data_IF_447979735742
#
_entry.id   IF_447979735742
#
_cell.length_a   1.000
_cell.length_b   1.000
_cell.length_c   1.000
_cell.angle_alpha   90.00
_cell.angle_beta   90.00
_cell.angle_gamma   90.00
#
_symmetry.space_group_name_H-M   'P 1'
#
loop_
_entity.id
_entity.type
_entity.pdbx_description
1 polymer ?
#
# COMPACT_ATOMS: atom_id res chain seq x y z
N UNK A 1 -60.27 -15.48 19.16
CA UNK A 1 -59.51 -15.97 19.70
C UNK A 1 -58.20 -15.38 19.42
N UNK A 2 -56.70 -15.39 19.82
CA UNK A 2 -55.99 -14.82 20.01
C UNK A 2 -55.38 -13.41 19.38
N UNK A 3 -55.61 -12.84 20.45
CA UNK A 3 -54.38 -11.60 20.55
C UNK A 3 -52.63 -11.56 19.97
N UNK A 4 -51.98 -10.96 19.61
CA UNK A 4 -51.14 -10.87 20.08
C UNK A 4 -50.20 -9.60 19.22
N UNK A 5 -49.41 -8.90 19.69
CA UNK A 5 -48.25 -8.75 20.47
C UNK A 5 -47.80 -7.22 20.20
N UNK A 6 -47.21 -6.32 21.24
CA UNK A 6 -46.90 -4.81 21.39
C UNK A 6 -45.77 -5.38 21.13
N UNK A 7 -45.02 -4.26 20.37
CA UNK A 7 -43.44 -4.73 20.48
C UNK A 7 -43.14 -3.22 21.24
N UNK A 8 -42.72 -3.19 22.39
CA UNK A 8 -42.10 -2.16 22.59
C UNK A 8 -39.89 -2.33 22.82
N UNK A 9 -39.47 -1.23 22.04
CA UNK A 9 -37.97 -1.13 21.76
C UNK A 9 -37.81 -0.97 23.50
N UNK A 10 -37.04 -1.49 23.93
CA UNK A 10 -36.31 -1.25 25.10
C UNK A 10 -34.75 -1.45 24.75
N UNK A 11 -34.10 0.23 25.13
CA UNK A 11 -32.78 0.37 25.02
C UNK A 11 -31.67 -0.27 25.79
N UNK A 12 -30.72 -1.35 25.67
CA UNK A 12 -29.64 -1.62 26.66
C UNK A 12 -28.19 -0.99 26.15
N UNK A 13 -27.81 -0.47 26.92
CA UNK A 13 -26.31 -0.14 26.96
C UNK A 13 -25.70 -0.95 27.95
N UNK A 14 -24.33 -1.62 27.45
CA UNK A 14 -23.45 -1.97 28.29
C UNK A 14 -22.11 -1.06 28.49
N UNK A 15 -21.72 -0.70 29.32
CA UNK A 15 -20.74 -0.33 29.95
C UNK A 15 -19.71 -1.51 30.55
N UNK A 16 -18.62 -1.92 30.48
CA UNK A 16 -17.91 -2.00 30.68
C UNK A 16 -16.65 -1.60 31.14
N UNK A 17 -16.63 -1.29 32.39
CA UNK A 17 -15.64 -0.93 33.23
C UNK A 17 -14.81 -2.43 33.28
N UNK A 18 -13.50 -2.92 33.28
CA UNK A 18 -12.74 -3.63 33.66
C UNK A 18 -11.55 -3.38 34.56
N UNK A 19 -11.56 -3.07 35.53
CA UNK A 19 -10.52 -2.78 36.71
C UNK A 19 -9.73 -3.57 37.35
N UNK A 20 -8.84 -4.47 37.19
CA UNK A 20 -8.27 -5.87 37.80
C UNK A 20 -7.13 -5.10 38.68
N UNK A 21 -7.36 -5.57 40.30
CA UNK A 21 -6.55 -4.64 40.95
C UNK A 21 -5.26 -5.21 41.30
N UNK A 22 -3.95 -4.43 41.71
CA UNK A 22 -2.76 -4.81 42.26
C UNK A 22 -3.08 -5.64 44.07
N UNK A 23 -2.61 -6.99 44.26
CA UNK A 23 -2.56 -7.49 45.13
C UNK A 23 -1.17 -7.82 45.47
N UNK A 24 0.03 -6.99 46.09
CA UNK A 24 1.13 -7.38 47.02
C UNK A 24 0.86 -8.44 48.21
N UNK A 25 1.52 -9.06 48.08
CA UNK A 25 1.63 -10.12 49.32
C UNK A 25 3.57 -10.64 49.35
N UNK A 26 4.45 -9.58 50.24
CA UNK A 26 5.10 -10.12 50.91
C UNK A 26 5.17 -11.30 51.96
N UNK A 27 6.43 -12.19 51.44
CA UNK A 27 7.05 -13.14 52.57
C UNK A 27 8.56 -12.84 52.48
N UNK A 28 9.28 -11.91 53.08
CA UNK A 28 10.10 -12.79 53.87
C UNK A 28 10.23 -13.66 54.09
N UNK A 29 11.26 -14.95 54.89
CA UNK A 29 12.62 -14.66 54.45
C UNK A 29 13.09 -16.26 55.13
N UNK A 30 13.64 -16.73 54.53
CA UNK A 30 14.64 -18.03 55.36
C UNK A 30 16.08 -18.19 54.80
N UNK A 31 17.14 -18.10 55.84
CA UNK A 31 18.48 -17.60 55.74
C UNK A 31 18.77 -19.19 55.67
N UNK A 32 19.72 -20.07 54.69
CA UNK A 32 20.50 -20.66 54.64
C UNK A 32 22.09 -20.75 53.78
N UNK A 33 23.00 -20.15 54.39
CA UNK A 33 24.67 -20.21 54.17
C UNK A 33 24.96 -21.24 53.46
N UNK A 34 25.34 -21.48 52.47
CA UNK A 34 26.84 -22.34 52.20
C UNK A 34 27.62 -21.58 51.19
N UNK A 35 28.74 -21.37 51.45
CA UNK A 35 30.42 -21.28 50.53
C UNK A 35 30.29 -21.07 49.21
N UNK A 36 31.31 -20.25 48.75
CA UNK A 36 32.06 -20.26 47.70
C UNK A 36 32.81 -21.88 46.96
N UNK A 37 32.84 -22.01 45.70
CA UNK A 37 33.78 -22.93 45.47
C UNK A 37 33.97 -22.40 44.18
N UNK A 38 34.98 -22.10 42.95
CA UNK A 38 35.23 -21.62 41.84
C UNK A 38 35.38 -22.57 40.93
N UNK A 39 35.15 -22.57 39.53
CA UNK A 39 35.58 -23.21 38.21
C UNK A 39 35.15 -24.13 37.96
N UNK A 40 33.66 -24.05 36.56
CA UNK A 40 34.36 -24.13 35.40
C UNK A 40 33.34 -23.71 34.63
N UNK A 41 33.47 -23.27 33.50
CA UNK A 41 32.51 -22.94 32.02
C UNK A 41 31.60 -24.24 31.97
N UNK A 42 30.39 -23.34 31.77
CA UNK A 42 29.39 -24.16 30.13
C UNK A 42 29.25 -22.63 29.73
N UNK A 43 29.00 -22.58 28.68
CA UNK A 43 29.08 -21.68 27.91
C UNK A 43 27.27 -21.63 27.75
N UNK A 44 26.12 -21.25 27.89
CA UNK A 44 24.97 -20.49 27.17
C UNK A 44 25.41 -19.65 26.23
N UNK A 45 25.74 -19.76 24.73
CA UNK A 45 25.73 -18.85 23.77
C UNK A 45 24.40 -18.32 23.66
N UNK A 46 24.17 -16.99 24.40
CA UNK A 46 23.29 -15.99 23.59
C UNK A 46 23.49 -15.93 21.91
N UNK A 47 22.72 -16.51 21.32
CA UNK A 47 22.71 -16.46 20.11
C UNK A 47 22.70 -14.74 19.23
N UNK A 48 23.64 -14.18 19.71
CA UNK A 48 23.98 -13.14 19.36
C UNK A 48 23.17 -13.53 17.36
N UNK A 49 22.21 -12.66 17.04
CA UNK A 49 21.70 -12.71 15.82
C UNK A 49 22.63 -11.80 14.87
N UNK A 50 23.88 -12.17 14.48
CA UNK A 50 24.47 -11.67 13.66
C UNK A 50 23.84 -12.25 12.47
N UNK A 51 23.11 -11.52 11.85
CA UNK A 51 22.42 -11.62 10.62
C UNK A 51 23.53 -10.26 9.71
N UNK A 52 24.37 -10.93 9.41
CA UNK A 52 25.66 -9.80 8.04
C UNK A 52 24.60 -9.39 7.47
N UNK A 53 23.38 -8.93 7.52
CA UNK A 53 22.85 -8.17 6.01
C UNK A 53 23.74 -7.61 5.57
N UNK A 54 24.56 -7.29 4.59
CA UNK A 54 25.50 -6.62 3.69
C UNK A 54 25.02 -5.35 3.31
N UNK A 55 25.43 -3.80 4.25
CA UNK A 55 25.12 -3.00 4.06
C UNK A 55 26.05 -2.79 2.64
N UNK A 56 25.17 -3.03 1.74
CA UNK A 56 25.06 -2.19 0.17
C UNK A 56 24.96 -0.74 0.37
N UNK A 57 26.00 0.41 0.42
CA UNK A 57 25.75 2.02 0.25
C UNK A 57 24.41 2.11 -1.12
N UNK A 58 23.49 0.71 -1.37
CA UNK A 58 22.55 1.20 -2.26
C UNK A 58 21.35 1.22 -1.17
N UNK A 59 20.52 1.40 -2.01
CA UNK A 59 18.87 1.10 -1.72
C UNK A 59 18.38 -0.49 -1.39
N UNK A 60 17.70 -0.54 -0.84
CA UNK A 60 17.10 -2.07 -0.17
C UNK A 60 16.84 -2.63 -1.39
N UNK A 61 16.00 -2.13 -2.34
CA UNK A 61 15.31 -2.46 -3.81
C UNK A 61 16.54 -2.63 -4.78
N UNK A 62 16.84 -2.99 -6.12
CA UNK A 62 17.38 -3.41 -7.05
C UNK A 62 16.11 -2.55 -7.99
N UNK A 63 16.53 -1.27 -8.51
CA UNK A 63 15.17 -0.28 -8.95
C UNK A 63 15.65 -0.70 -10.18
N UNK A 64 17.21 -1.31 -10.79
CA UNK A 64 17.73 -1.42 -12.30
C UNK A 64 16.49 -1.75 -12.99
N UNK A 65 15.44 -2.34 -12.70
CA UNK A 65 14.56 -3.48 -13.94
C UNK A 65 12.79 -3.44 -12.97
N UNK A 66 12.56 -2.36 -12.72
CA UNK A 66 11.42 -2.40 -12.32
C UNK A 66 10.32 -2.46 -13.16
N UNK A 67 10.55 -1.75 -14.41
CA UNK A 67 9.41 -2.40 -15.37
C UNK A 67 10.51 -2.63 -17.12
N UNK A 68 9.55 -3.11 -17.55
CA UNK A 68 9.90 -4.00 -18.80
C UNK A 68 9.61 -2.65 -19.86
N UNK A 69 10.15 -3.21 -20.94
CA UNK A 69 9.35 -1.75 -22.32
C UNK A 69 8.20 -2.09 -22.35
N UNK A 70 7.02 -3.19 -22.43
CA UNK A 70 6.33 -3.36 -22.70
C UNK A 70 5.06 -2.69 -21.76
N UNK A 71 6.18 -2.54 -20.44
CA UNK A 71 5.03 -2.04 -19.23
C UNK A 71 4.72 -0.58 -18.98
N UNK A 72 6.00 0.02 -19.58
CA UNK A 72 6.24 1.40 -20.36
C UNK A 72 5.54 2.00 -21.71
N UNK A 73 4.79 1.16 -22.31
CA UNK A 73 4.39 1.37 -23.45
C UNK A 73 2.74 1.89 -23.68
N UNK A 74 2.58 3.23 -23.48
CA UNK A 74 1.52 4.61 -23.70
C UNK A 74 0.14 3.52 -24.31
N UNK A 75 0.77 3.22 -25.35
CA UNK A 75 -0.35 3.12 -26.46
C UNK A 75 0.05 1.54 -27.06
N UNK A 76 -1.05 1.15 -27.65
CA UNK A 76 -0.62 -0.26 -28.36
C UNK A 76 -1.47 -0.17 -29.40
N UNK A 77 -0.48 -1.26 -30.35
CA UNK A 77 -1.06 -1.28 -32.08
C UNK A 77 -2.84 -1.68 -31.82
N UNK A 78 -3.58 -1.16 -32.58
CA UNK A 78 -4.74 -1.72 -32.37
C UNK A 78 -5.19 -2.76 -33.87
N UNK A 79 -4.31 -2.05 -34.73
CA UNK A 79 -4.90 -2.92 -36.31
C UNK A 79 -5.08 -4.61 -36.33
N UNK A 80 -4.56 -5.35 -35.81
CA UNK A 80 -5.36 -6.65 -35.98
C UNK A 80 -6.02 -6.72 -34.38
N UNK A 81 -6.31 -5.94 -33.91
CA UNK A 81 -7.03 -5.93 -32.25
C UNK A 81 -8.24 -6.92 -32.06
N UNK A 82 -8.07 -7.61 -31.78
CA UNK A 82 -9.81 -8.11 -31.34
C UNK A 82 -11.03 -7.19 -30.91
N UNK A 83 -11.69 -7.07 -31.09
CA UNK A 83 -13.05 -6.51 -30.99
C UNK A 83 -13.77 -6.87 -30.51
N UNK A 84 -14.37 -6.20 -28.93
CA UNK A 84 -15.15 -6.76 -28.18
C UNK A 84 -16.25 -5.52 -27.89
N UNK A 85 -17.34 -5.92 -27.49
CA UNK A 85 -18.51 -4.37 -27.04
C UNK A 85 -19.25 -5.16 -26.31
N UNK A 86 -19.38 -4.51 -24.94
CA UNK A 86 -19.64 -5.36 -24.06
C UNK A 86 -21.31 -5.21 -24.00
N UNK A 87 -21.92 -6.45 -23.43
CA UNK A 87 -23.12 -6.56 -22.81
C UNK A 87 -23.97 -6.66 -21.58
N UNK A 88 -25.03 -6.05 -21.27
CA UNK A 88 -25.63 -6.50 -20.33
C UNK A 88 -25.73 -8.32 -19.73
N UNK A 89 -25.33 -8.79 -18.66
CA UNK A 89 -25.98 -9.75 -18.38
C UNK A 89 -24.96 -10.72 -18.82
N UNK A 90 -23.62 -10.56 -19.46
CA UNK A 90 -22.36 -11.44 -20.61
C UNK A 90 -21.52 -11.14 -20.08
N UNK A 91 -21.00 -11.94 -19.39
CA UNK A 91 -19.72 -12.13 -18.96
C UNK A 91 -18.73 -12.22 -20.61
N UNK A 92 -17.79 -11.74 -20.70
CA UNK A 92 -16.41 -11.78 -21.35
C UNK A 92 -15.47 -12.64 -20.67
N UNK A 93 -15.62 -13.86 -22.06
CA UNK A 93 -14.00 -14.57 -21.67
C UNK A 93 -12.97 -14.71 -23.04
N UNK A 94 -11.91 -14.52 -22.27
CA UNK A 94 -10.37 -14.30 -22.81
C UNK A 94 -9.36 -15.21 -22.36
N UNK A 95 -9.16 -16.04 -24.05
CA UNK A 95 -8.45 -17.54 -23.66
C UNK A 95 -6.97 -17.56 -23.86
N UNK A 96 -6.73 -17.16 -24.70
CA UNK A 96 -5.64 -16.61 -25.45
C UNK A 96 -4.58 -15.61 -25.13
N UNK A 97 -3.43 -15.28 -25.22
CA UNK A 97 -2.47 -13.97 -25.65
C UNK A 97 -3.17 -13.30 -27.09
N UNK A 98 -3.14 -12.19 -26.52
CA UNK A 98 -3.87 -11.37 -27.92
C UNK A 98 -4.06 -9.60 -27.20
N UNK A 99 -3.92 -9.18 -28.35
CA UNK A 99 -4.70 -7.34 -28.22
C UNK A 99 -6.55 -7.54 -28.26
N UNK A 100 -6.93 -6.78 -27.05
CA UNK A 100 -8.26 -6.72 -27.42
C UNK A 100 -8.68 -5.61 -27.13
N UNK A 101 -9.38 -4.92 -28.25
CA UNK A 101 -10.38 -3.70 -27.85
C UNK A 101 -11.65 -3.64 -26.79
N UNK A 102 -11.91 -3.13 -26.25
CA UNK A 102 -12.98 -3.34 -25.07
C UNK A 102 -13.87 -2.21 -25.12
N UNK A 103 -14.95 -1.96 -25.70
CA UNK A 103 -15.28 -0.74 -25.55
C UNK A 103 -16.87 -0.95 -25.24
N UNK A 104 -18.24 0.24 -24.76
CA UNK A 104 -19.45 -0.38 -24.42
C UNK A 104 -19.37 0.19 -22.82
N UNK A 105 -21.03 -0.23 -22.66
CA UNK A 105 -21.35 0.01 -21.66
C UNK A 105 -21.99 -1.37 -21.26
N UNK A 106 -22.44 -1.95 -19.91
CA UNK A 106 -22.52 -3.19 -19.60
C UNK A 106 -22.97 -2.93 -17.86
N UNK A 107 -24.23 -4.17 -17.52
CA UNK A 107 -24.38 -4.24 -15.89
C UNK A 107 -23.82 -5.85 -16.34
N UNK A 108 -23.26 -6.10 -15.06
CA UNK A 108 -23.11 -7.33 -14.09
C UNK A 108 -22.45 -8.27 -15.50
N UNK A 109 -21.86 -8.04 -16.09
CA UNK A 109 -20.46 -8.40 -17.18
C UNK A 109 -19.41 -7.85 -16.71
N UNK A 110 -18.49 -9.42 -16.57
CA UNK A 110 -17.14 -9.42 -16.00
C UNK A 110 -16.24 -9.57 -17.46
N UNK A 111 -15.13 -9.14 -17.83
CA UNK A 111 -13.88 -9.02 -18.07
C UNK A 111 -13.23 -10.56 -17.52
N UNK A 112 -13.49 -11.34 -17.96
CA UNK A 112 -12.32 -12.72 -17.42
C UNK A 112 -11.58 -13.16 -18.01
N UNK A 113 -10.38 -13.03 -17.55
CA UNK A 113 -8.99 -13.74 -18.47
C UNK A 113 -8.43 -14.66 -18.03
N UNK A 114 -8.53 -15.55 -18.54
CA UNK A 114 -8.02 -16.98 -17.92
C UNK A 114 -7.42 -17.76 -19.53
N UNK A 115 -6.33 -17.20 -19.75
CA UNK A 115 -5.54 -17.48 -20.23
C UNK A 115 -4.35 -18.67 -20.02
N UNK A 116 -3.16 -19.58 -21.04
CA UNK A 116 -2.14 -19.91 -20.39
C UNK A 116 -0.99 -19.13 -19.29
N UNK A 117 -0.46 -19.65 -18.87
CA UNK A 117 0.33 -19.02 -17.71
C UNK A 117 1.31 -18.60 -18.56
N UNK A 118 1.88 -18.59 -19.36
CA UNK A 118 3.08 -17.74 -19.85
C UNK A 118 2.15 -16.83 -20.86
N UNK A 119 1.14 -16.30 -21.33
CA UNK A 119 0.39 -15.43 -22.17
C UNK A 119 0.38 -14.02 -21.59
N UNK A 120 0.74 -13.33 -22.26
CA UNK A 120 0.30 -11.92 -22.08
C UNK A 120 -0.79 -11.25 -23.06
N UNK A 121 -1.86 -10.35 -21.98
CA UNK A 121 -3.20 -10.50 -22.49
C UNK A 121 -3.39 -8.76 -22.50
N UNK A 122 -3.18 -8.23 -23.76
CA UNK A 122 -3.84 -6.94 -23.68
C UNK A 122 -5.07 -6.37 -23.90
N UNK A 123 -5.66 -5.71 -23.12
CA UNK A 123 -6.96 -5.09 -22.68
C UNK A 123 -6.99 -3.60 -23.36
N UNK A 124 -7.26 -3.25 -24.37
CA UNK A 124 -7.85 -1.70 -24.58
C UNK A 124 -8.49 -1.44 -24.18
N UNK A 125 -8.99 -0.42 -23.17
CA UNK A 125 -10.05 0.28 -22.82
C UNK A 125 -10.30 1.47 -23.31
N UNK A 126 -11.25 1.64 -24.59
CA UNK A 126 -12.00 2.88 -25.05
C UNK A 126 -13.57 3.48 -24.39
N UNK A 127 -13.45 4.15 -23.80
CA UNK A 127 -14.75 4.46 -23.21
C UNK A 127 -15.55 3.62 -22.80
N UNK A 128 -15.08 2.75 -22.24
CA UNK A 128 -15.79 1.09 -20.99
C UNK A 128 -16.51 1.40 -20.16
N UNK A 129 -17.89 0.98 -19.44
CA UNK A 129 -18.56 1.24 -18.43
C UNK A 129 -19.09 0.17 -18.27
N UNK A 130 -18.77 -0.21 -16.97
CA UNK A 130 -19.18 -1.58 -16.12
C UNK A 130 -19.53 -1.26 -14.94
N UNK A 131 -20.75 -1.64 -14.41
CA UNK A 131 -21.00 -1.89 -13.42
C UNK A 131 -21.58 -3.32 -13.13
N UNK A 132 -20.95 -3.98 -11.91
CA UNK A 132 -21.34 -5.06 -11.74
C UNK A 132 -21.94 -5.04 -10.22
N UNK A 133 -22.60 -5.61 -9.83
CA UNK A 133 -23.03 -6.14 -8.88
C UNK A 133 -22.12 -6.58 -7.20
N UNK A 134 -21.91 -7.60 -7.46
CA UNK A 134 -20.82 -8.36 -6.41
C UNK A 134 -19.65 -9.27 -6.92
N UNK A 135 -19.48 -9.11 -8.12
CA UNK A 135 -18.14 -9.41 -8.86
C UNK A 135 -17.46 -8.26 -9.70
N UNK A 136 -16.09 -8.97 -9.57
CA UNK A 136 -15.19 -7.62 -10.61
C UNK A 136 -15.28 -7.19 -11.79
N UNK A 137 -15.28 -6.41 -12.41
CA UNK A 137 -15.52 -5.95 -13.71
C UNK A 137 -14.51 -6.28 -14.70
N UNK A 138 -13.03 -6.60 -14.33
CA UNK A 138 -12.12 -7.27 -14.79
C UNK A 138 -11.32 -7.82 -13.72
N UNK A 139 -11.88 -9.47 -13.69
CA UNK A 139 -11.08 -10.27 -13.28
C UNK A 139 -9.81 -11.19 -13.98
N UNK A 140 -8.91 -11.60 -13.75
CA UNK A 140 -7.38 -12.10 -14.53
C UNK A 140 -7.31 -13.15 -13.69
N UNK A 141 -7.89 -14.72 -13.86
CA UNK A 141 -7.39 -15.64 -13.03
C UNK A 141 -6.47 -16.07 -13.71
N UNK A 142 -5.77 -16.45 -14.75
CA UNK A 142 -4.94 -16.74 -15.24
C UNK A 142 -4.43 -16.29 -16.46
N UNK A 143 -3.04 -15.82 -16.37
CA UNK A 143 -1.79 -14.98 -17.28
C UNK A 143 -0.59 -15.02 -16.69
N UNK A 144 0.27 -14.53 -17.61
CA UNK A 144 1.85 -14.13 -17.12
C UNK A 144 1.86 -12.79 -16.95
N UNK A 145 0.79 -12.10 -17.62
CA UNK A 145 0.66 -10.43 -17.22
C UNK A 145 -0.56 -10.02 -18.60
N UNK A 146 -1.75 -9.31 -17.38
CA UNK A 146 -2.38 -8.82 -17.99
C UNK A 146 -2.19 -6.91 -18.08
N UNK A 147 -2.05 -6.57 -19.37
CA UNK A 147 -2.24 -4.83 -19.63
C UNK A 147 -3.53 -4.45 -19.87
N UNK A 148 -4.20 -3.34 -19.04
CA UNK A 148 -5.22 -2.57 -18.89
C UNK A 148 -4.71 -1.51 -19.05
N UNK A 149 -4.81 -1.17 -20.70
CA UNK A 149 -4.61 0.15 -21.54
C UNK A 149 -5.53 0.62 -21.91
N UNK A 150 -5.47 2.28 -21.56
CA UNK A 150 -6.68 3.40 -21.20
C UNK A 150 -6.43 3.79 -23.03
N UNK A 151 -7.26 4.46 -23.51
CA UNK A 151 -6.76 4.92 -25.21
C UNK A 151 -7.00 6.36 -24.74
N UNK A 152 -6.05 7.13 -25.78
CA UNK A 152 -6.04 8.68 -25.08
C UNK A 152 -7.67 9.23 -25.23
N UNK A 153 -7.89 10.17 -24.57
CA UNK A 153 -9.11 11.24 -24.36
C UNK A 153 -10.40 10.23 -23.58
N UNK A 154 -9.67 8.29 -23.57
CA UNK A 154 -10.96 7.68 -22.94
C UNK A 154 -11.85 7.96 -21.90
N UNK A 155 -12.66 8.06 -21.27
CA UNK A 155 -13.11 7.82 -19.85
C UNK A 155 -13.55 6.75 -19.40
N UNK A 156 -12.94 5.90 -18.67
CA UNK A 156 -13.62 4.64 -18.38
C UNK A 156 -13.71 4.56 -16.74
N UNK A 157 -15.16 4.01 -16.80
CA UNK A 157 -16.28 3.57 -15.75
C UNK A 157 -16.21 2.45 -15.00
N UNK A 158 -15.68 1.92 -13.96
CA UNK A 158 -15.96 0.45 -13.56
C UNK A 158 -16.17 0.33 -11.87
N UNK A 159 -17.30 -0.39 -11.84
CA UNK A 159 -18.06 0.38 -10.63
C UNK A 159 -18.37 -1.26 -10.10
N UNK A 160 -18.16 -1.37 -8.78
CA UNK A 160 -19.17 -2.65 -7.97
C UNK A 160 -19.88 -1.93 -7.18
N UNK A 161 -21.36 -2.55 -6.92
CA UNK A 161 -22.34 -1.60 -6.10
C UNK A 161 -22.45 -2.10 -4.57
N UNK A 162 -21.95 -3.67 -4.28
CA UNK A 162 -22.20 -4.46 -3.59
C UNK A 162 -21.49 -5.14 -2.83
N UNK A 163 -21.61 -6.66 -2.17
CA UNK A 163 -20.37 -6.76 -2.03
C UNK A 163 -19.70 -7.81 -2.74
N UNK A 164 -18.86 -8.36 -2.53
CA UNK A 164 -17.98 -9.10 -3.81
C UNK A 164 -18.20 -10.79 -3.06
N UNK A 165 -18.72 -11.30 -4.02
CA UNK A 165 -18.70 -13.36 -4.05
C UNK A 165 -17.66 -13.78 -4.24
N UNK A 166 -17.25 -14.46 -3.31
CA UNK A 166 -15.93 -15.20 -3.29
C UNK A 166 -15.98 -15.92 -4.59
N UNK A 167 -14.69 -16.45 -5.12
CA UNK A 167 -14.81 -17.72 -6.02
C UNK A 167 -13.64 -18.66 -6.16
N UNK A 168 -14.37 -19.63 -5.67
CA UNK A 168 -13.92 -21.00 -5.53
C UNK A 168 -12.98 -20.68 -4.11
N UNK A 169 -13.76 -20.26 -3.02
CA UNK A 169 -13.42 -19.58 -1.50
C UNK A 169 -12.02 -18.62 -1.55
N UNK A 170 -11.83 -17.86 -2.77
CA UNK A 170 -10.98 -17.09 -2.80
C UNK A 170 -11.44 -15.35 -2.90
N UNK A 171 -11.33 -14.50 -1.87
CA UNK A 171 -11.62 -13.19 -1.83
C UNK A 171 -11.31 -12.49 -3.56
N UNK A 172 -12.39 -12.10 -3.62
CA UNK A 172 -11.87 -11.23 -4.92
C UNK A 172 -12.50 -9.91 -5.14
N UNK A 173 -12.16 -9.66 -3.80
CA UNK A 173 -13.08 -8.12 -3.36
C UNK A 173 -12.26 -6.83 -4.02
N UNK A 174 -12.24 -6.65 -5.63
CA UNK A 174 -11.91 -5.52 -6.44
C UNK A 174 -12.55 -5.08 -7.09
N UNK A 175 -12.68 -3.90 -7.83
CA UNK A 175 -13.34 -3.70 -9.26
C UNK A 175 -12.57 -4.11 -10.30
N UNK A 176 -11.18 -4.30 -10.55
CA UNK A 176 -10.19 -4.93 -11.20
C UNK A 176 -9.28 -5.73 -9.91
N UNK A 177 -9.53 -7.07 -10.28
CA UNK A 177 -9.03 -8.28 -9.08
C UNK A 177 -8.06 -9.15 -10.47
N UNK A 178 -7.00 -9.43 -9.88
CA UNK A 178 -5.57 -10.64 -10.91
C UNK A 178 -5.42 -11.62 -9.50
N UNK A 179 -5.65 -12.15 -9.73
CA UNK A 179 -4.79 -13.66 -9.46
C UNK A 179 -3.40 -13.59 -9.46
N UNK A 180 -2.81 -12.73 -10.87
CA UNK A 180 -1.69 -13.18 -11.26
C UNK A 180 -0.77 -11.33 -11.29
N UNK A 181 -0.19 -11.09 -12.44
CA UNK A 181 0.33 -9.69 -12.56
C UNK A 181 -0.39 -9.20 -13.22
N UNK A 182 -0.70 -7.72 -13.10
CA UNK A 182 -1.37 -6.87 -13.66
C UNK A 182 -0.39 -5.48 -14.00
N UNK A 183 -0.64 -5.01 -15.59
CA UNK A 183 0.01 -3.65 -15.80
C UNK A 183 -0.85 -2.48 -15.73
N UNK A 184 -1.33 -1.79 -15.17
CA UNK A 184 -2.11 -0.20 -15.87
C UNK A 184 -1.24 0.30 -16.47
N UNK A 185 -1.88 1.03 -17.79
CA UNK A 185 -1.21 2.10 -18.43
C UNK A 185 -1.93 2.75 -19.83
N UNK A 186 -1.47 3.89 -20.08
CA UNK A 186 -1.90 4.27 -21.01
C UNK A 186 -2.55 5.79 -21.28
N UNK A 187 -3.10 6.81 -21.45
CA UNK A 187 -3.58 7.97 -21.57
C UNK A 187 -4.51 8.45 -21.44
N UNK A 188 -5.43 7.27 -20.99
CA UNK A 188 -6.93 7.61 -21.04
C UNK A 188 -7.64 8.01 -19.47
N UNK A 189 -8.31 8.22 -18.64
CA UNK A 189 -9.00 8.20 -17.65
C UNK A 189 -9.71 6.78 -16.67
N UNK A 190 -9.28 6.01 -15.79
CA UNK A 190 -9.82 5.15 -15.34
C UNK A 190 -10.60 5.56 -14.00
N UNK A 191 -11.90 5.25 -13.92
CA UNK A 191 -12.54 5.80 -12.65
C UNK A 191 -13.17 4.30 -12.14
N UNK A 192 -12.95 4.42 -10.52
CA UNK A 192 -13.05 3.16 -10.15
C UNK A 192 -13.73 3.62 -8.83
N UNK A 193 -14.86 2.81 -8.57
CA UNK A 193 -16.08 3.25 -7.22
C UNK A 193 -16.06 1.73 -6.77
N UNK A 194 -16.03 1.34 -5.56
CA UNK A 194 -16.29 -0.22 -4.92
C UNK A 194 -16.54 0.46 -3.46
N UNK A 195 -17.31 -0.67 -2.61
CA UNK A 195 -17.41 -1.32 -1.69
C UNK A 195 -16.11 -1.94 -0.68
N UNK A 196 -14.72 -2.39 -1.72
CA UNK A 196 -13.99 -3.18 -1.20
C UNK A 196 -12.71 -2.04 -1.98
N UNK A 197 -11.80 -2.98 -2.44
CA UNK A 197 -10.83 -2.73 -3.19
C UNK A 197 -10.82 -2.08 -4.11
N UNK A 198 -10.10 -1.14 -4.64
CA UNK A 198 -10.01 -0.55 -6.16
C UNK A 198 -9.35 -1.34 -7.14
N UNK A 199 -8.22 -1.61 -6.73
CA UNK A 199 -7.16 -2.51 -7.51
C UNK A 199 -6.58 -3.81 -7.06
N UNK A 200 -6.90 -4.88 -7.38
CA UNK A 200 -6.07 -5.63 -6.09
C UNK A 200 -5.01 -6.50 -7.46
N UNK A 201 -4.14 -6.98 -7.09
CA UNK A 201 -3.20 -8.15 -7.33
C UNK A 201 -2.78 -9.53 -6.43
N UNK A 202 -2.88 -10.38 -6.43
CA UNK A 202 -2.02 -11.35 -5.81
C UNK A 202 -0.72 -11.82 -6.32
N UNK A 203 -0.24 -11.01 -6.93
CA UNK A 203 0.73 -10.84 -7.39
C UNK A 203 1.91 -9.27 -7.24
N UNK A 204 2.50 -9.06 -8.25
CA UNK A 204 2.40 -7.55 -9.05
C UNK A 204 1.52 -7.07 -9.43
N UNK A 205 1.63 -5.42 -9.23
CA UNK A 205 0.74 -4.55 -9.92
C UNK A 205 1.55 -3.47 -10.01
N UNK A 206 1.61 -2.80 -11.21
CA UNK A 206 2.76 -2.17 -12.01
C UNK A 206 1.52 -0.62 -12.71
N UNK A 207 1.80 0.30 -12.67
CA UNK A 207 1.30 1.55 -12.95
C UNK A 207 2.52 2.17 -13.70
N UNK A 208 2.66 2.61 -14.92
CA UNK A 208 3.05 3.48 -15.98
C UNK A 208 2.77 4.24 -16.55
N UNK A 209 0.71 5.00 -16.30
CA UNK A 209 0.96 5.92 -16.85
C UNK A 209 -0.92 6.24 -16.99
N UNK A 210 -1.38 6.76 -17.26
CA UNK A 210 -2.69 6.73 -17.24
C UNK A 210 -2.96 7.76 -15.82
N UNK A 211 -4.31 8.10 -16.32
CA UNK A 211 -5.22 8.73 -14.77
C UNK A 211 -6.61 8.09 -13.93
N UNK A 212 -6.02 7.64 -12.75
CA UNK A 212 -6.91 7.04 -11.92
C UNK A 212 -7.69 7.74 -10.82
N UNK A 213 -8.87 8.11 -11.11
CA UNK A 213 -9.99 8.30 -10.05
C UNK A 213 -10.38 7.04 -9.03
N UNK A 214 -10.32 7.11 -7.94
CA UNK A 214 -10.62 5.82 -6.85
C UNK A 214 -11.25 5.83 -5.71
N UNK A 215 -12.53 5.70 -5.54
CA UNK A 215 -13.06 5.29 -4.39
C UNK A 215 -13.26 4.41 -3.60
N UNK A 216 -12.87 3.67 -2.67
CA UNK A 216 -12.74 2.70 -2.15
C UNK A 216 -13.35 2.78 -0.25
N UNK A 217 -13.87 1.75 0.19
CA UNK A 217 -13.99 1.40 1.55
C UNK A 217 -13.00 0.32 2.36
N UNK A 218 -11.84 0.08 1.28
CA UNK A 218 -10.71 -0.29 1.59
C UNK A 218 -9.24 0.24 0.84
N UNK A 219 -8.91 -0.49 0.66
CA UNK A 219 -7.62 -0.29 -0.51
C UNK A 219 -8.12 0.62 -1.33
N UNK A 220 -6.87 1.41 -1.65
CA UNK A 220 -7.21 1.76 -3.46
C UNK A 220 -6.34 1.45 -4.08
N UNK A 221 -5.46 1.00 -4.26
CA UNK A 221 -4.46 -0.22 -4.48
C UNK A 221 -4.00 -1.18 -3.60
N UNK A 222 -4.01 -2.87 -4.15
CA UNK A 222 -3.90 -3.72 -3.12
C UNK A 222 -2.52 -4.39 -3.98
N UNK A 223 -1.82 -5.56 -3.36
CA UNK A 223 -0.66 -6.09 -4.50
C UNK A 223 -0.06 -6.97 -3.01
N UNK A 224 0.01 -8.59 -3.74
CA UNK A 224 0.84 -9.43 -2.69
C UNK A 224 2.06 -8.58 -2.58
N UNK A 225 2.79 -8.53 -3.58
CA UNK A 225 4.08 -9.06 -3.89
C UNK A 225 4.99 -7.83 -4.24
N UNK A 226 4.19 -7.00 -5.07
CA UNK A 226 4.73 -5.71 -5.03
C UNK A 226 3.65 -4.42 -5.99
N UNK A 227 3.38 -3.30 -5.46
CA UNK A 227 3.26 -1.92 -6.20
C UNK A 227 4.11 -1.28 -6.68
N UNK A 228 3.97 -1.56 -8.03
CA UNK A 228 5.68 -0.23 -8.56
C UNK A 228 5.12 0.72 -9.62
N UNK A 229 5.25 2.03 -9.00
CA UNK A 229 4.31 2.72 -10.12
C UNK A 229 6.21 3.92 -11.31
N UNK A 230 5.74 3.79 -12.43
CA UNK A 230 6.89 4.35 -12.70
C UNK A 230 5.80 6.30 -13.52
N UNK A 231 4.91 6.45 -13.45
CA UNK A 231 4.21 7.29 -13.83
C UNK A 231 2.58 7.13 -13.64
N UNK A 232 1.85 8.40 -13.51
CA UNK A 232 0.29 8.14 -13.63
C UNK A 232 0.05 9.58 -12.86
N UNK A 233 -1.06 9.95 -12.90
CA UNK A 233 -2.23 10.49 -11.64
C UNK A 233 -3.24 10.09 -11.07
N UNK A 234 -2.91 10.06 -10.04
CA UNK A 234 -3.59 9.44 -8.66
C UNK A 234 -4.52 10.35 -8.39
N UNK A 235 -6.40 9.93 -8.16
CA UNK A 235 -7.00 11.11 -7.10
C UNK A 235 -7.66 9.67 -6.24
N UNK A 236 -7.40 9.63 -4.94
CA UNK A 236 -7.78 8.35 -4.25
C UNK A 236 -8.90 9.03 -3.10
N UNK A 237 -9.15 8.25 -2.83
CA UNK A 237 -10.34 8.17 -1.55
C UNK A 237 -10.48 7.00 -0.91
N UNK A 238 -9.72 6.62 0.22
CA UNK A 238 -9.82 5.30 0.58
C UNK A 238 -10.21 5.46 2.09
N UNK A 239 -11.10 4.37 2.43
CA UNK A 239 -11.27 4.18 3.85
C UNK A 239 -10.26 3.43 4.71
N UNK A 240 -9.10 2.92 3.87
CA UNK A 240 -8.04 1.79 4.48
C UNK A 240 -7.01 2.67 3.78
N UNK A 241 -5.83 2.28 3.30
CA UNK A 241 -4.64 2.72 2.46
C UNK A 241 -4.96 3.27 1.12
N UNK A 242 -4.38 4.39 0.59
CA UNK A 242 -4.09 4.52 -0.77
C UNK A 242 -3.95 3.53 -1.65
N UNK A 243 -2.39 3.36 -0.95
CA UNK A 243 -1.40 2.02 -1.61
C UNK A 243 -0.99 1.08 -0.75
N UNK A 244 -1.26 -0.05 -0.60
CA UNK A 244 -1.04 -1.14 0.23
C UNK A 244 -0.54 -2.67 -0.41
N UNK A 245 1.04 -3.04 -0.17
CA UNK A 245 1.38 -4.02 -0.56
C UNK A 245 1.93 -4.88 1.01
N UNK A 246 1.33 -6.04 0.99
CA UNK A 246 2.16 -6.88 2.23
C UNK A 246 1.77 -8.53 1.53
N UNK A 247 2.91 -9.26 2.12
CA UNK A 247 2.77 -10.44 1.91
C UNK A 247 3.51 -11.18 2.97
N UNK A 248 2.46 -11.54 3.99
CA UNK A 248 2.81 -12.69 5.10
C UNK A 248 4.37 -14.04 5.06
N UNK A 249 3.74 -14.29 3.69
CA UNK A 249 4.52 -15.87 3.20
C UNK A 249 6.00 -15.14 3.31
N UNK A 250 6.10 -14.04 2.52
CA UNK A 250 7.59 -13.72 1.68
C UNK A 250 7.48 -12.55 2.21
N UNK A 251 8.37 -12.22 3.21
CA UNK A 251 8.83 -10.71 3.94
C UNK A 251 10.05 -10.54 2.96
N UNK A 252 10.69 -10.89 1.91
CA UNK A 252 11.24 -10.46 1.18
C UNK A 252 10.48 -9.12 -0.27
N UNK A 253 9.02 -9.95 -0.26
CA UNK A 253 7.98 -9.00 -1.06
C UNK A 253 7.33 -8.39 -0.25
N UNK A 254 5.81 -7.73 -0.43
CA UNK A 254 5.07 -6.68 -0.02
C UNK A 254 5.80 -5.04 0.02
N UNK A 255 5.99 -4.28 -1.26
CA UNK A 255 6.39 -3.35 -0.94
C UNK A 255 6.05 -2.44 -2.17
N UNK A 256 6.21 -1.25 -1.85
CA UNK A 256 5.85 -0.02 -2.74
C UNK A 256 6.68 0.86 -3.19
N UNK A 257 7.14 0.43 -4.80
CA UNK A 257 8.43 1.74 -5.21
C UNK A 257 7.51 2.61 -5.78
N UNK A 258 8.08 3.75 -6.15
CA UNK A 258 7.48 4.76 -7.05
C UNK A 258 8.56 5.58 -7.55
N UNK A 259 8.77 5.61 -8.66
CA UNK A 259 9.55 6.26 -9.12
C UNK A 259 9.04 7.42 -10.03
N UNK A 260 7.48 7.94 -10.30
CA UNK A 260 7.45 9.19 -10.60
C UNK A 260 5.77 9.03 -10.45
N UNK A 261 4.88 10.43 -10.77
CA UNK A 261 3.59 10.56 -10.72
C UNK A 261 3.33 11.36 -10.24
N UNK A 262 1.59 11.86 -9.90
CA UNK A 262 1.23 12.96 -9.35
C UNK A 262 -0.11 12.46 -8.38
N UNK A 263 0.17 12.82 -7.03
CA UNK A 263 -0.85 11.63 -6.22
C UNK A 263 -1.34 12.72 -5.47
N UNK A 264 -2.86 12.59 -5.12
CA UNK A 264 -3.89 13.08 -4.19
C UNK A 264 -4.46 12.21 -3.28
N UNK A 265 -3.94 11.87 -2.05
CA UNK A 265 -4.40 10.24 -1.83
C UNK A 265 -5.24 11.45 -0.25
N UNK A 266 -6.23 10.88 -0.04
CA UNK A 266 -7.19 10.98 1.43
C UNK A 266 -7.42 9.33 1.63
N UNK A 267 -7.06 8.95 2.65
CA UNK A 267 -7.17 8.04 3.27
C UNK A 267 -7.58 7.68 4.58
N UNK A 268 -8.35 7.20 5.35
CA UNK A 268 -8.52 6.69 6.48
C UNK A 268 -7.99 6.19 7.24
N UNK A 269 -6.90 5.24 6.66
CA UNK A 269 -5.59 4.61 7.62
C UNK A 269 -4.30 5.08 6.69
N UNK A 270 -3.21 4.26 6.40
CA UNK A 270 -2.33 4.99 5.83
C UNK A 270 -2.21 5.60 3.83
N UNK A 271 -1.42 6.92 3.85
CA UNK A 271 -1.38 6.90 2.63
C UNK A 271 -0.88 6.09 1.55
N UNK A 272 0.48 5.68 1.85
CA UNK A 272 1.21 4.72 1.23
C UNK A 272 1.79 3.88 1.98
N UNK A 273 1.48 2.14 2.27
CA UNK A 273 2.18 1.66 3.04
C UNK A 273 2.93 0.09 1.71
N UNK A 274 4.06 -0.01 2.23
CA UNK A 274 4.64 -1.15 1.64
C UNK A 274 5.52 -2.00 3.36
N UNK A 275 4.70 -2.91 3.65
CA UNK A 275 5.01 -3.66 4.69
C UNK A 275 5.98 -4.12 5.05
N UNK A 276 7.04 -4.56 3.55
CA UNK A 276 8.45 -4.69 3.61
C UNK A 276 9.48 -2.92 3.33
N UNK A 277 9.09 -2.48 2.24
CA UNK A 277 10.08 -1.61 2.00
C UNK A 277 8.82 -0.46 1.17
N UNK A 278 8.87 1.19 1.64
CA UNK A 278 8.54 2.01 1.00
C UNK A 278 9.01 2.92 0.10
N UNK A 279 9.51 2.64 -1.19
CA UNK A 279 10.64 3.61 -1.61
C UNK A 279 10.31 4.42 -2.70
N UNK A 280 10.66 5.99 -2.70
CA UNK A 280 10.36 6.79 -3.65
C UNK A 280 11.35 7.52 -3.89
N UNK A 281 11.51 7.57 -5.69
CA UNK A 281 12.63 8.10 -5.85
C UNK A 281 12.17 9.44 -6.58
N UNK A 282 10.82 9.52 -6.66
CA UNK A 282 10.04 11.16 -7.24
C UNK A 282 8.94 10.99 -7.01
N UNK A 283 8.13 12.33 -7.71
CA UNK A 283 6.35 12.00 -7.88
C UNK A 283 6.48 13.93 -7.36
N UNK A 284 4.75 14.16 -7.23
CA UNK A 284 3.97 15.32 -6.40
C UNK A 284 3.02 14.68 -5.35
N UNK A 285 3.21 14.64 -4.93
CA UNK A 285 2.47 14.08 -3.09
C UNK A 285 1.30 15.42 -2.73
N UNK A 286 0.48 15.13 -2.41
CA UNK A 286 -0.85 15.58 -1.47
C UNK A 286 -1.62 14.61 -0.53
N UNK A 287 -1.30 14.35 0.45
CA UNK A 287 -1.50 13.02 1.06
C UNK A 287 -2.42 13.56 2.21
N UNK A 288 -3.41 13.16 2.66
CA UNK A 288 -4.23 13.47 4.27
C UNK A 288 -4.54 12.03 3.97
N UNK A 289 -3.83 11.57 5.72
CA UNK A 289 -4.20 9.84 6.29
C UNK A 289 -3.40 10.22 7.71
N UNK A 290 -4.20 8.99 8.58
CA UNK A 290 -3.73 8.61 9.39
C UNK A 290 -2.24 8.55 9.84
N UNK A 291 -1.35 7.76 9.04
CA UNK A 291 -0.25 7.60 8.55
C UNK A 291 0.27 8.10 7.06
N UNK A 292 1.53 9.10 6.80
CA UNK A 292 1.53 9.30 5.78
C UNK A 292 1.72 8.62 4.40
N UNK A 293 3.04 7.35 5.20
CA UNK A 293 4.31 6.82 4.62
C UNK A 293 4.90 5.79 5.52
N UNK A 294 4.31 4.81 5.32
CA UNK A 294 5.06 3.50 5.97
C UNK A 294 5.47 2.57 6.02
N UNK A 295 6.27 1.79 6.47
CA UNK A 295 7.11 0.58 6.26
C UNK A 295 8.27 0.43 6.89
N UNK A 296 8.75 -0.80 6.66
CA UNK A 296 9.87 -1.55 7.49
C UNK A 296 10.54 -1.28 7.28
N UNK A 297 10.82 -0.57 6.02
CA UNK A 297 12.14 0.24 5.22
C UNK A 297 11.27 1.17 4.63
N UNK A 298 11.47 2.99 5.17
CA UNK A 298 11.07 4.07 4.43
C UNK A 298 12.81 4.64 3.70
N UNK A 299 12.30 4.81 1.88
CA UNK A 299 13.31 5.50 1.60
C UNK A 299 12.97 6.24 0.50
N UNK A 300 12.81 7.47 1.19
CA UNK A 300 12.93 9.00 0.09
C UNK A 300 14.32 9.48 -0.37
N UNK A 301 14.17 9.44 -1.71
CA UNK A 301 15.53 9.86 -2.25
C UNK A 301 14.99 11.10 -3.21
N UNK A 302 13.49 11.24 -3.85
CA UNK A 302 13.13 12.62 -3.67
C UNK A 302 11.91 12.71 -4.09
N UNK A 303 11.78 14.13 -5.01
CA UNK A 303 10.00 14.13 -4.72
C UNK A 303 9.56 15.75 -4.67
N UNK A 304 8.25 15.94 -4.40
CA UNK A 304 7.92 17.40 -4.33
C UNK A 304 6.37 15.98 -3.01
N UNK A 305 6.64 16.08 -1.62
CA UNK A 305 5.91 15.31 -0.62
C UNK A 305 4.89 16.42 -0.08
N UNK A 306 3.69 16.19 -0.06
CA UNK A 306 2.74 17.76 0.98
C UNK A 306 2.13 16.71 2.00
N UNK A 307 2.12 16.03 3.38
CA UNK A 307 1.55 15.12 4.02
C UNK A 307 0.59 16.30 5.51
N UNK A 308 -0.20 15.80 5.40
CA UNK A 308 -1.43 16.24 6.57
C UNK A 308 -1.74 14.84 7.33
N UNK A 309 -1.33 14.40 8.27
CA UNK A 309 -1.04 13.30 8.90
C UNK A 309 -1.85 13.11 10.30
N UNK A 310 -2.78 12.59 11.10
CA UNK A 310 -3.12 12.22 12.25
C UNK A 310 -2.33 11.38 13.28
N UNK A 311 -1.53 10.56 12.85
CA UNK A 311 -0.77 9.92 13.56
C UNK A 311 0.94 10.24 13.24
N UNK A 312 1.73 9.51 12.34
CA UNK A 312 2.75 9.86 11.98
C UNK A 312 2.92 10.40 10.64
N UNK A 313 3.55 11.30 10.49
CA UNK A 313 4.02 11.40 9.12
C UNK A 313 4.66 10.91 8.37
N UNK A 314 6.04 10.17 8.29
CA UNK A 314 6.53 8.90 7.95
C UNK A 314 6.94 8.10 8.80
N UNK A 315 6.48 6.61 9.01
CA UNK A 315 6.84 6.03 10.12
C UNK A 315 7.49 4.65 9.62
N UNK A 316 8.38 4.39 10.17
CA UNK A 316 9.62 3.65 10.27
C UNK A 316 9.78 2.13 11.36
N UNK A 317 8.46 1.08 11.22
CA UNK A 317 7.96 0.04 12.00
C UNK A 317 8.31 -1.23 11.84
N UNK A 318 8.83 -2.02 12.46
CA UNK A 318 8.81 -3.16 12.41
C UNK A 318 8.01 -4.29 11.83
N UNK A 319 7.37 -4.57 10.58
CA UNK A 319 6.81 -5.51 10.02
C UNK A 319 6.68 -6.62 9.35
N UNK A 320 8.48 -6.34 8.95
CA UNK A 320 9.05 -7.12 7.86
C UNK A 320 10.17 -7.75 8.36
N UNK A 321 10.65 -8.72 9.07
CA UNK A 321 11.88 -9.03 9.57
C UNK A 321 13.35 -9.61 9.13
N UNK A 322 13.01 -9.28 7.96
CA UNK A 322 14.59 -9.50 6.64
C UNK A 322 15.03 -8.31 6.54
N UNK A 323 14.19 -7.10 7.17
CA UNK A 323 14.86 -5.39 6.84
C UNK A 323 15.32 -5.32 8.28
N UNK A 324 16.09 -3.78 8.30
CA UNK A 324 16.41 -3.29 9.37
C UNK A 324 15.32 -2.30 9.40
N UNK A 325 14.66 -1.58 10.55
CA UNK A 325 13.83 -0.68 10.67
C UNK A 325 14.22 0.68 10.39
N UNK A 326 14.27 1.17 9.57
CA UNK A 326 15.17 2.48 8.87
C UNK A 326 14.15 3.59 8.51
N UNK A 327 14.01 4.94 8.48
CA UNK A 327 13.60 5.67 7.87
C UNK A 327 14.57 7.04 7.12
N UNK A 328 15.07 6.71 6.00
CA UNK A 328 15.84 7.11 4.93
C UNK A 328 15.43 8.10 4.07
N UNK A 329 16.12 9.42 4.29
CA UNK A 329 15.87 10.82 3.51
C UNK A 329 16.77 11.34 2.91
N UNK A 330 16.99 11.13 1.67
CA UNK A 330 18.42 11.19 0.69
C UNK A 330 18.00 13.05 -0.18
N UNK A 331 16.65 13.10 -0.17
CA UNK A 331 16.68 14.20 -1.16
C UNK A 331 15.49 14.53 -1.05
N UNK A 332 14.71 15.19 -2.00
CA UNK A 332 13.19 15.99 -1.86
C UNK A 332 13.02 17.11 -1.61
N UNK A 333 11.40 17.89 -1.49
CA UNK A 333 10.97 18.57 -0.80
C UNK A 333 10.10 18.01 -0.21
N UNK A 334 10.19 17.32 1.31
CA UNK A 334 8.88 17.73 1.98
C UNK A 334 8.20 18.45 3.12
N UNK A 335 7.15 18.72 2.87
CA UNK A 335 6.53 19.64 3.85
C UNK A 335 5.25 19.02 4.23
N UNK A 336 5.63 18.58 5.63
CA UNK A 336 4.58 17.45 6.87
C UNK A 336 4.17 18.14 7.90
N UNK A 337 3.27 18.63 8.21
CA UNK A 337 2.12 19.01 8.80
C UNK A 337 1.31 17.84 9.68
N UNK A 338 1.83 17.97 10.85
CA UNK A 338 0.78 17.08 12.18
C UNK A 338 -0.48 17.17 12.76
N UNK A 339 -1.24 17.11 12.73
CA UNK A 339 -2.59 17.03 13.66
C UNK A 339 -2.09 17.02 15.09
N UNK A 340 -3.11 17.80 15.90
CA UNK A 340 -2.79 17.65 17.41
C UNK A 340 -3.14 16.15 17.95
N UNK A 341 -1.90 16.22 18.92
CA UNK A 341 -1.84 14.34 19.18
C UNK A 341 -0.01 13.97 19.73
N UNK A 342 -0.32 12.65 20.60
CA UNK A 342 0.92 12.05 20.09
C UNK A 342 1.22 11.96 18.87
N UNK A 343 2.40 12.35 18.01
CA UNK A 343 2.05 12.21 16.42
C UNK A 343 3.23 12.91 16.49
N UNK A 344 4.16 11.74 15.93
CA UNK A 344 5.67 12.24 15.11
C UNK A 344 5.41 12.37 14.22
N UNK A 345 6.22 13.58 13.00
CA UNK A 345 6.60 14.34 11.92
C UNK A 345 7.18 13.16 11.02
N UNK A 346 8.37 12.24 11.56
CA UNK A 346 9.20 11.61 11.38
C UNK A 346 9.69 10.37 12.34
N UNK A 347 8.57 9.32 12.66
CA UNK A 347 9.08 8.31 13.38
C UNK A 347 9.80 6.73 12.54
N UNK A 348 10.82 6.49 13.57
CA UNK A 348 11.61 5.49 13.09
C UNK A 348 11.55 4.73 14.79
N UNK A 349 10.84 3.19 15.08
CA UNK A 349 11.34 2.43 15.88
C UNK A 349 12.54 1.49 15.24
N UNK A 350 13.38 2.06 14.75
CA UNK A 350 14.63 1.77 14.33
C UNK A 350 15.47 2.98 14.61
N UNK A 351 16.07 2.91 12.67
CA UNK A 351 17.21 4.19 12.59
C UNK A 351 16.77 5.59 11.79
N UNK A 352 16.85 6.77 12.29
CA UNK A 352 16.53 7.58 11.53
C UNK A 352 17.93 8.43 10.88
N UNK A 353 17.67 8.43 8.95
CA UNK A 353 19.05 9.07 8.83
C UNK A 353 18.29 10.34 7.65
N UNK A 354 18.83 11.10 7.71
CA UNK A 354 18.58 12.53 6.97
C UNK A 354 19.90 12.62 6.04
N UNK A 355 20.33 12.06 5.09
CA UNK A 355 21.54 12.58 4.41
C UNK A 355 20.94 13.96 3.19
N UNK A 356 19.95 14.71 3.10
CA UNK A 356 19.46 15.42 1.95
C UNK A 356 18.37 15.85 1.65
N UNK A 357 17.90 16.80 0.74
CA UNK A 357 16.51 17.71 0.94
C UNK A 357 16.13 18.69 1.75
N UNK A 358 14.85 19.25 1.62
CA UNK A 358 14.59 20.27 2.32
C UNK A 358 13.25 19.61 2.71
N UNK A 359 12.94 19.96 4.28
CA UNK A 359 12.19 19.11 4.59
C UNK A 359 11.37 20.39 5.71
N UNK A 360 10.59 20.64 5.32
CA UNK A 360 9.97 21.69 6.47
C UNK A 360 8.59 20.90 6.97
N UNK A 361 8.52 21.33 8.84
CA UNK A 361 7.84 20.44 9.55
C UNK A 361 7.33 21.45 10.48
N UNK A 362 5.77 21.30 10.39
CA UNK A 362 4.86 21.49 11.24
C UNK A 362 3.79 20.74 12.16
N UNK A 363 4.71 20.23 13.42
CA UNK A 363 4.62 19.57 14.48
C UNK A 363 4.47 19.43 16.06
N UNK A 364 4.06 19.03 16.36
CA UNK A 364 4.60 18.81 18.04
C UNK A 364 5.81 17.94 18.41
N UNK A 365 6.36 17.09 18.00
CA UNK A 365 7.32 16.34 18.38
C UNK A 365 7.73 15.77 16.68
N UNK A 366 8.60 16.60 16.20
CA UNK A 366 9.54 16.23 14.74
C UNK A 366 10.01 14.79 14.65
N UNK A 367 10.37 13.93 15.44
CA UNK A 367 11.23 12.88 15.39
C UNK A 367 11.16 12.29 16.66
N UNK A 368 10.55 10.80 16.22
CA UNK A 368 10.98 9.65 17.65
C UNK A 368 11.67 8.92 16.30
N UNK A 369 12.47 8.14 17.61
CA UNK A 369 13.69 7.11 17.49
C UNK A 369 14.10 6.15 18.09
N UNK A 370 14.02 5.07 17.75
CA UNK A 370 14.34 4.10 18.64
C UNK A 370 15.81 3.83 19.54
N UNK A 371 16.91 3.47 17.89
CA UNK A 371 18.04 3.66 18.04
C UNK A 371 18.92 4.76 17.55
N UNK A 372 19.19 5.63 16.61
CA UNK A 372 20.20 6.31 16.09
C UNK A 372 19.46 7.18 15.32
N UNK A 373 19.61 8.62 15.34
CA UNK A 373 19.13 9.89 14.59
C UNK A 373 20.51 10.47 13.67
N UNK A 374 20.29 10.63 12.34
CA UNK A 374 21.43 11.47 11.83
C UNK A 374 21.18 12.24 10.91
N UNK A 375 21.64 13.55 11.02
CA UNK A 375 21.77 14.54 10.03
C UNK A 375 22.86 14.61 9.36
N UNK A 376 23.02 14.42 8.22
CA UNK A 376 24.37 14.15 7.13
C UNK A 376 24.32 15.51 6.34
N UNK A 377 23.02 15.91 6.08
CA UNK A 377 22.76 16.98 5.08
C UNK A 377 21.54 17.42 5.23
N UNK A 378 20.83 17.90 4.01
CA UNK A 378 19.82 19.01 3.53
C UNK A 378 19.45 19.96 4.75
N UNK A 379 18.55 20.90 4.44
CA UNK A 379 17.89 21.92 5.41
C UNK A 379 16.21 20.76 5.89
N UNK A 380 16.31 21.17 7.27
CA UNK A 380 15.21 20.70 8.22
C UNK A 380 14.67 22.24 8.98
N UNK A 381 13.82 22.49 8.91
CA UNK A 381 13.41 23.46 9.36
C UNK A 381 11.77 22.65 10.24
N UNK A 382 11.73 22.95 11.27
CA UNK A 382 10.52 22.19 12.59
C UNK A 382 9.89 23.98 13.30
N UNK A 383 8.90 24.15 12.99
CA UNK A 383 7.97 25.22 13.31
C UNK A 383 8.50 26.58 13.42
N UNK A 384 9.27 26.45 11.84
CA UNK A 384 9.96 28.14 11.10
C UNK A 384 10.98 27.74 11.55
N UNK A 385 11.89 26.89 12.44
CA UNK A 385 13.13 27.32 13.00
C UNK A 385 13.91 25.60 12.09
N UNK A 386 15.40 26.71 11.73
CA UNK A 386 16.30 25.54 11.07
C UNK A 386 16.98 24.68 12.46
N UNK A 387 17.32 23.51 12.53
CA UNK A 387 17.37 22.49 13.19
C UNK A 387 18.82 21.59 12.62
N UNK A 388 19.70 21.82 13.38
CA UNK A 388 21.26 21.50 12.55
C UNK A 388 21.71 20.11 13.03
N UNK A 389 20.68 19.63 14.63
CA UNK A 389 20.92 17.90 14.59
C UNK A 389 19.56 17.64 15.03
N UNK A 390 19.24 16.04 14.89
CA UNK A 390 18.05 15.74 15.72
C UNK A 390 18.56 15.03 16.93
N UNK A 391 17.87 15.17 17.86
CA UNK A 391 18.09 14.64 19.34
C UNK A 391 16.54 14.72 20.05
#
# INVERSE_FOLDING_TARGET
MNGTKLYQKLAIVPIVALGLAVAGCNKQADNKTTKFSTSANTSTTTTEKNTTLNYSKNSPLDTSNMFTQTDLAQTVDTTNAKKITLEDGKDVTIDAADTYVITGTAKNSTVIINASADAEVHLVFDNVSITNTNKPTVYAVNAKNVYVTTTQNSTNNLKVTGEFTEDDGNDIDAVIFAKTNITLNGLGTLNIDSSANGIASNSDLKVTGGTYNVNTTKHGFKALNSIRVADGTFNINATKDGFHSENEDDLTTGYVYIAGGNFTINSEDDGIQGTSITEIDGGTFDINAVEGIEGTYVQINDGTIKIYATDDGINASEKATNYDVQLEINGGNLDITMAEGDTDALDANGTLTINGGYINITAQFAFDFDLTASLNGGTVIVNGTQVTSIT
#
